data_IF_949434369684
#
_entry.id   IF_949434369684
#
_cell.length_a   1.000
_cell.length_b   1.000
_cell.length_c   1.000
_cell.angle_alpha   90.00
_cell.angle_beta   90.00
_cell.angle_gamma   90.00
#
_symmetry.space_group_name_H-M   'P 1'
#
loop_
_entity.id
_entity.type
_entity.pdbx_description
1 polymer ?
#
# COMPACT_ATOMS: atom_id res chain seq x y z
N UNK A 1 0.81 -11.43 -19.10
CA UNK A 1 1.15 -10.44 -18.02
C UNK A 1 1.45 -9.06 -18.37
N UNK A 2 0.99 -8.08 -17.43
CA UNK A 2 0.79 -6.29 -17.56
C UNK A 2 2.08 -5.92 -17.06
N UNK A 3 2.92 -5.22 -18.30
CA UNK A 3 3.73 -3.85 -17.73
C UNK A 3 3.47 -2.88 -16.40
N UNK A 4 4.93 -3.36 -15.48
CA UNK A 4 4.88 -2.41 -14.90
C UNK A 4 5.21 -1.29 -15.22
N UNK A 5 4.42 0.29 -14.78
CA UNK A 5 4.40 0.89 -14.17
C UNK A 5 5.51 2.03 -13.41
N UNK A 6 6.67 2.24 -13.39
CA UNK A 6 7.21 2.81 -12.19
C UNK A 6 6.55 4.49 -11.89
N UNK A 7 6.25 4.27 -10.22
CA UNK A 7 5.50 5.55 -9.91
C UNK A 7 6.85 6.06 -8.25
N UNK A 8 6.52 7.46 -8.83
CA UNK A 8 7.49 7.92 -7.40
C UNK A 8 6.30 8.32 -7.02
N UNK A 9 6.03 8.34 -5.46
CA UNK A 9 5.19 8.25 -4.54
C UNK A 9 5.94 8.47 -2.93
N UNK A 10 6.07 10.35 -2.91
CA UNK A 10 6.60 10.29 -1.62
C UNK A 10 5.99 9.92 -0.54
N UNK A 11 6.88 8.95 0.60
CA UNK A 11 6.68 8.58 1.72
C UNK A 11 7.22 9.12 2.83
N UNK A 12 6.40 9.10 4.19
CA UNK A 12 6.96 9.53 5.14
C UNK A 12 8.30 8.35 5.73
N UNK A 13 9.63 8.28 6.46
CA UNK A 13 10.20 7.09 6.81
C UNK A 13 9.36 5.74 7.07
N UNK A 14 8.67 6.71 8.25
CA UNK A 14 7.51 5.84 9.25
C UNK A 14 6.62 4.62 8.29
N UNK A 15 6.09 5.25 6.99
CA UNK A 15 5.53 4.88 6.59
C UNK A 15 6.27 3.76 5.70
N UNK A 16 7.79 3.89 5.58
CA UNK A 16 8.67 3.09 4.57
C UNK A 16 8.31 1.85 5.28
N UNK A 17 8.95 2.20 6.43
CA UNK A 17 9.34 1.08 7.30
C UNK A 17 8.59 0.00 7.76
N UNK A 18 6.83 1.07 7.89
CA UNK A 18 5.62 0.06 8.09
C UNK A 18 6.05 -0.92 6.61
N UNK A 19 6.10 -0.91 5.69
CA UNK A 19 5.97 -1.68 4.40
C UNK A 19 7.44 -2.52 4.52
N UNK A 20 8.57 -2.15 4.84
CA UNK A 20 9.24 -3.18 5.11
C UNK A 20 9.46 -4.00 6.12
N UNK A 21 8.79 -3.92 7.41
CA UNK A 21 8.01 -4.84 8.41
C UNK A 21 7.04 -5.62 7.92
N UNK A 22 6.33 -5.14 7.32
CA UNK A 22 5.16 -6.10 6.64
C UNK A 22 5.47 -7.08 5.55
N UNK A 23 6.85 -6.94 4.86
CA UNK A 23 7.24 -7.55 3.64
C UNK A 23 8.13 -8.63 4.69
N UNK A 24 8.73 -7.89 5.55
CA UNK A 24 9.98 -9.14 6.45
C UNK A 24 8.55 -10.09 7.02
N UNK A 25 8.27 -9.45 7.50
CA UNK A 25 6.82 -10.46 8.31
C UNK A 25 6.14 -11.73 7.28
N UNK A 26 5.53 -10.80 6.20
CA UNK A 26 4.84 -12.18 5.56
C UNK A 26 5.53 -12.53 4.22
N UNK A 27 7.04 -12.06 4.37
CA UNK A 27 8.27 -12.89 3.46
C UNK A 27 7.84 -12.45 2.13
N UNK A 28 7.56 -11.18 1.90
CA UNK A 28 7.20 -10.79 0.57
C UNK A 28 8.38 -10.18 -0.22
N UNK A 29 8.62 -10.17 -1.52
CA UNK A 29 10.31 -10.12 -1.64
C UNK A 29 10.41 -8.46 -1.80
N UNK A 30 9.83 -7.94 -1.92
CA UNK A 30 9.80 -6.43 -1.71
C UNK A 30 8.73 -5.50 -1.46
N UNK A 31 9.22 -4.20 -0.61
CA UNK A 31 7.79 -3.18 -0.18
C UNK A 31 6.85 -3.08 -1.93
N UNK A 32 7.54 -2.86 -2.96
CA UNK A 32 6.50 -3.05 -3.72
C UNK A 32 5.37 -4.01 -3.96
N UNK A 33 5.43 -5.16 -3.38
CA UNK A 33 4.62 -6.27 -3.69
C UNK A 33 3.76 -6.09 -1.82
N UNK A 34 4.55 -5.59 -1.26
CA UNK A 34 3.48 -4.88 0.01
C UNK A 34 2.33 -4.28 -0.31
N UNK A 35 3.25 -2.73 -1.36
CA UNK A 35 2.08 -2.26 -1.62
C UNK A 35 0.88 -2.85 -2.76
N UNK A 36 1.49 -3.80 -3.61
CA UNK A 36 0.22 -3.89 -4.55
C UNK A 36 -0.75 -5.25 -3.81
N UNK A 37 -0.47 -5.63 -2.80
CA UNK A 37 -1.08 -6.41 -2.08
C UNK A 37 -2.36 -5.88 -1.38
N UNK A 38 -1.79 -4.22 -0.90
CA UNK A 38 -2.45 -3.55 -0.39
C UNK A 38 -3.72 -2.87 -1.48
N UNK A 39 -3.22 -2.54 -2.44
CA UNK A 39 -4.05 -2.08 -3.24
C UNK A 39 -5.32 -3.29 -4.13
N UNK A 40 -4.65 -4.67 -4.15
CA UNK A 40 -5.50 -5.59 -4.30
C UNK A 40 -6.55 -5.65 -3.42
N UNK A 41 -6.65 -5.68 -2.05
CA UNK A 41 -7.39 -5.78 -1.14
C UNK A 41 -8.19 -4.42 -1.27
N UNK A 42 -7.62 -3.24 -1.37
CA UNK A 42 -8.50 -2.70 -1.60
C UNK A 42 -9.45 -2.34 -3.21
N UNK A 43 -8.91 -2.73 -3.91
CA UNK A 43 -9.86 -2.71 -5.22
C UNK A 43 -10.69 -4.22 -5.19
N UNK A 44 -10.76 -5.22 -4.29
CA UNK A 44 -11.57 -6.16 -4.17
C UNK A 44 -12.50 -6.08 -3.24
N UNK A 45 -12.62 -4.99 -2.57
CA UNK A 45 -13.40 -4.87 -0.78
C UNK A 45 -13.70 -3.37 -1.28
N UNK A 46 -14.63 -3.20 -1.89
CA UNK A 46 -15.40 -1.96 -2.32
C UNK A 46 -15.80 -1.19 -1.36
N UNK A 47 -16.74 -1.74 0.31
CA UNK A 47 -16.56 -1.22 1.18
C UNK A 47 -15.69 -0.71 2.00
N UNK A 48 -14.36 -1.71 1.78
CA UNK A 48 -13.25 -0.68 2.35
C UNK A 48 -12.49 0.93 1.77
N UNK A 49 -12.91 1.03 0.55
CA UNK A 49 -12.67 1.83 0.27
C UNK A 49 -13.29 3.13 0.59
N UNK A 50 -14.20 3.00 0.75
CA UNK A 50 -14.94 4.41 1.62
C UNK A 50 -14.10 4.42 2.89
N UNK A 51 -14.03 3.29 3.86
CA UNK A 51 -13.21 3.20 4.73
C UNK A 51 -11.86 4.20 4.63
N UNK A 52 -11.09 3.97 4.00
CA UNK A 52 -9.74 4.35 3.85
C UNK A 52 -9.59 5.59 3.32
N UNK A 53 -10.12 5.66 1.98
CA UNK A 53 -10.20 6.80 1.33
C UNK A 53 -11.32 8.25 1.21
N UNK A 54 -12.80 7.27 2.33
CA UNK A 54 -13.86 8.27 1.95
C UNK A 54 -13.75 9.43 3.62
N UNK A 55 -13.05 8.88 4.51
CA UNK A 55 -12.98 9.27 5.66
C UNK A 55 -11.16 9.96 5.73
N UNK A 56 -10.78 11.29 6.79
CA UNK A 56 -9.47 11.24 6.55
C UNK A 56 -8.78 10.35 7.85
N UNK A 57 -8.38 9.68 6.52
CA UNK A 57 -7.28 8.52 7.92
C UNK A 57 -6.27 8.87 7.31
N UNK A 58 -5.74 9.64 6.58
CA UNK A 58 -4.35 9.97 6.12
C UNK A 58 -3.94 11.04 6.66
N UNK A 59 -2.83 11.16 7.35
CA UNK A 59 -2.57 12.45 8.22
C UNK A 59 -1.39 13.70 7.40
N UNK A 60 -1.53 13.21 6.38
CA UNK A 60 -0.80 14.01 5.13
C UNK A 60 -1.96 14.24 4.06
N UNK A 61 -2.70 14.18 4.03
CA UNK A 61 -4.13 14.10 2.94
C UNK A 61 -4.47 15.47 2.70
#
# INVERSE_FOLDING_TARGET
>A
MKDKTEQRIPLEPEKVEFLQAMAKSYQLPDIGKAVRCLIDYARENPGKQAEIFGEVHCQDC
#
